data_IF_039532967971
#
_entry.id   IF_039532967971
#
_cell.length_a   1.000
_cell.length_b   1.000
_cell.length_c   1.000
_cell.angle_alpha   90.00
_cell.angle_beta   90.00
_cell.angle_gamma   90.00
#
_symmetry.space_group_name_H-M   'P 1'
#
loop_
_entity.id
_entity.type
_entity.pdbx_description
1 polymer ?
#
# COMPACT_ATOMS: atom_id res chain seq x y z
N UNK A 1 -7.80 30.43 12.72
CA UNK A 1 -9.27 30.65 12.13
C UNK A 1 -9.82 29.78 12.56
N UNK A 2 -11.16 29.73 13.48
CA UNK A 2 -11.98 28.57 13.57
C UNK A 2 -12.72 28.48 12.02
N UNK A 3 -13.09 27.54 11.42
CA UNK A 3 -13.86 27.34 10.69
C UNK A 3 -15.10 26.96 11.11
N UNK A 4 -15.70 27.17 10.50
CA UNK A 4 -17.66 27.15 10.79
C UNK A 4 -17.76 25.69 10.72
N UNK A 5 -18.38 24.92 11.48
CA UNK A 5 -18.86 23.35 11.99
C UNK A 5 -19.30 22.41 10.25
N UNK A 6 -19.66 23.43 9.33
CA UNK A 6 -20.19 22.57 7.89
C UNK A 6 -19.09 23.60 6.99
N UNK A 7 -17.61 24.41 7.00
CA UNK A 7 -17.02 24.11 6.41
C UNK A 7 -16.01 22.84 6.97
N UNK A 8 -15.46 22.99 8.23
CA UNK A 8 -14.49 21.54 8.96
C UNK A 8 -15.11 20.21 7.87
N UNK A 9 -16.64 20.24 7.94
CA UNK A 9 -16.70 18.82 7.17
C UNK A 9 -16.69 18.71 6.03
N UNK A 10 -16.72 19.96 5.50
CA UNK A 10 -16.76 20.05 3.53
C UNK A 10 -15.23 19.44 3.17
N UNK A 11 -14.36 20.53 4.35
CA UNK A 11 -12.90 20.12 4.12
C UNK A 11 -12.11 18.99 4.57
N UNK A 12 -12.54 18.22 5.39
CA UNK A 12 -12.58 16.84 5.72
C UNK A 12 -13.35 16.52 4.94
N UNK A 13 -14.14 15.93 4.04
CA UNK A 13 -14.91 15.25 3.17
C UNK A 13 -13.95 15.51 1.68
N UNK A 14 -13.28 16.65 1.13
CA UNK A 14 -12.31 16.95 0.27
C UNK A 14 -11.08 16.28 0.62
N UNK A 15 -11.01 16.31 1.74
CA UNK A 15 -9.26 15.89 2.23
C UNK A 15 -9.42 14.04 1.99
N UNK A 16 -10.58 13.63 2.91
CA UNK A 16 -10.53 12.26 2.61
C UNK A 16 -10.68 11.43 1.07
N UNK A 17 -10.98 12.62 0.05
CA UNK A 17 -11.75 12.15 -1.02
C UNK A 17 -9.89 12.13 -1.70
N UNK A 18 -9.41 13.30 -1.72
CA UNK A 18 -7.67 13.19 -1.91
C UNK A 18 -7.05 12.20 -1.85
N UNK A 19 -7.45 11.81 -0.50
CA UNK A 19 -6.22 11.06 0.32
C UNK A 19 -6.59 9.50 -0.66
N UNK A 20 -7.87 9.16 -0.42
CA UNK A 20 -8.36 7.69 -0.67
C UNK A 20 -7.72 7.62 -2.60
N UNK A 21 -8.10 8.58 -3.13
CA UNK A 21 -7.77 8.91 -4.90
C UNK A 21 -6.31 8.57 -5.08
N UNK A 22 -5.38 9.20 -3.69
CA UNK A 22 -3.95 8.86 -4.11
C UNK A 22 -3.25 7.26 -4.23
N UNK A 23 -4.54 6.59 -2.68
CA UNK A 23 -4.45 5.84 -1.93
C UNK A 23 -4.70 4.41 -3.51
N UNK A 24 -5.80 4.99 -3.68
CA UNK A 24 -6.07 3.98 -5.22
C UNK A 24 -5.09 3.52 -6.19
N UNK A 25 -4.50 5.24 -6.60
CA UNK A 25 -3.90 5.44 -7.51
C UNK A 25 -2.43 4.59 -7.52
N UNK A 26 -2.17 4.92 -6.49
CA UNK A 26 -0.78 3.85 -5.93
C UNK A 26 -0.93 2.63 -6.28
N UNK A 27 -2.07 2.48 -5.76
CA UNK A 27 -2.85 0.86 -5.75
C UNK A 27 -2.45 0.23 -7.07
N UNK A 28 -2.51 1.20 -8.18
CA UNK A 28 -2.60 0.88 -9.54
C UNK A 28 -1.52 1.08 -10.39
N UNK A 29 -1.09 2.09 -10.00
CA UNK A 29 0.65 1.75 -10.04
C UNK A 29 1.23 0.93 -10.10
N UNK A 30 1.22 0.37 -8.54
CA UNK A 30 2.27 -0.72 -7.87
C UNK A 30 2.04 -2.00 -8.83
N UNK A 31 0.75 -2.28 -9.64
CA UNK A 31 0.15 -3.25 -9.94
C UNK A 31 1.02 -3.66 -11.61
N UNK A 32 0.63 -2.12 -12.09
CA UNK A 32 1.46 -2.18 -13.60
C UNK A 32 3.04 -2.19 -13.54
N UNK A 33 3.34 -1.40 -12.63
CA UNK A 33 4.94 -1.08 -12.39
C UNK A 33 5.85 -2.28 -11.69
N UNK A 34 5.51 -2.93 -10.69
CA UNK A 34 5.65 -3.81 -10.27
C UNK A 34 5.78 -5.51 -11.11
N UNK A 35 5.71 -5.60 -12.31
CA UNK A 35 5.65 -6.69 -12.98
C UNK A 35 7.28 -6.46 -14.04
N UNK A 36 6.86 -5.10 -14.40
CA UNK A 36 7.84 -4.49 -15.84
C UNK A 36 9.00 -4.16 -14.86
N UNK A 37 8.91 -3.61 -13.46
CA UNK A 37 10.50 -3.56 -12.71
C UNK A 37 11.09 -5.09 -12.63
N UNK A 38 10.60 -5.61 -12.21
CA UNK A 38 10.81 -7.11 -11.33
C UNK A 38 11.12 -7.83 -12.63
N UNK A 39 10.94 -8.03 -14.02
CA UNK A 39 11.24 -8.65 -14.99
C UNK A 39 11.99 -7.73 -15.33
N UNK A 40 12.93 -6.92 -15.66
CA UNK A 40 13.75 -6.14 -16.33
C UNK A 40 14.79 -6.00 -15.17
N UNK A 41 14.77 -6.40 -14.18
CA UNK A 41 15.76 -7.07 -12.97
C UNK A 41 15.87 -8.10 -12.96
N UNK A 42 15.07 -9.10 -13.07
CA UNK A 42 15.50 -10.20 -13.34
C UNK A 42 16.18 -10.73 -14.96
N UNK A 43 16.11 -9.77 -16.07
CA UNK A 43 16.75 -9.81 -16.80
C UNK A 43 18.00 -9.46 -16.72
N UNK A 44 18.41 -7.89 -16.01
CA UNK A 44 19.98 -7.38 -15.56
C UNK A 44 20.27 -8.13 -14.52
N UNK A 45 19.96 -8.67 -13.90
CA UNK A 45 20.71 -9.54 -12.75
C UNK A 45 19.89 -11.09 -12.92
N UNK A 46 20.35 -11.70 -13.61
CA UNK A 46 19.79 -13.44 -13.64
C UNK A 46 20.59 -13.87 -12.16
N UNK A 47 19.08 -14.64 -11.48
CA UNK A 47 18.88 -15.20 -10.23
C UNK A 47 19.02 -14.57 -8.68
N UNK A 48 18.71 -13.43 -9.06
CA UNK A 48 18.63 -12.39 -7.63
C UNK A 48 16.91 -13.06 -7.28
N UNK A 49 16.19 -12.58 -8.43
CA UNK A 49 14.68 -12.67 -8.31
C UNK A 49 13.78 -13.37 -9.54
N UNK A 50 13.12 -14.19 -9.34
CA UNK A 50 12.23 -15.18 -9.97
C UNK A 50 12.28 -14.22 -11.32
N UNK A 51 11.48 -14.70 -12.72
CA UNK A 51 10.68 -13.70 -13.44
C UNK A 51 9.63 -13.84 -13.23
N UNK A 52 8.76 -14.47 -12.97
CA UNK A 52 7.25 -14.76 -12.54
C UNK A 52 7.28 -14.04 -10.66
N UNK A 53 8.14 -13.54 -10.18
CA UNK A 53 8.18 -12.63 -9.05
C UNK A 53 7.32 -11.49 -8.79
N UNK A 54 7.07 -10.87 -9.97
CA UNK A 54 5.79 -9.63 -9.91
C UNK A 54 4.49 -10.41 -10.05
N UNK A 55 4.14 -11.85 -10.43
CA UNK A 55 2.79 -11.91 -10.13
C UNK A 55 2.90 -12.79 -8.58
N UNK A 56 4.01 -13.14 -8.01
CA UNK A 56 3.82 -13.96 -6.86
C UNK A 56 4.09 -12.88 -6.07
N UNK A 57 4.39 -11.67 -6.21
CA UNK A 57 4.18 -10.16 -5.32
C UNK A 57 2.74 -9.73 -5.10
N UNK A 58 2.26 -10.07 -5.96
CA UNK A 58 0.30 -9.34 -6.31
C UNK A 58 -0.31 -10.24 -5.71
N UNK A 59 0.19 -11.83 -5.68
CA UNK A 59 -1.09 -12.69 -5.07
C UNK A 59 -0.73 -13.06 -3.48
N UNK A 60 1.07 -12.71 -3.26
CA UNK A 60 0.84 -12.43 -1.48
C UNK A 60 0.26 -10.95 -0.74
N UNK A 61 0.46 -9.90 -2.26
CA UNK A 61 -0.07 -8.65 -1.29
C UNK A 61 -1.67 -9.34 -1.09
N UNK A 62 -2.27 -9.27 -2.29
CA UNK A 62 -3.85 -10.12 -2.01
C UNK A 62 -4.20 -10.68 -0.89
N UNK A 63 -3.40 -11.81 -0.51
CA UNK A 63 -3.50 -12.98 0.31
C UNK A 63 -3.41 -12.16 1.56
N UNK A 64 -2.75 -11.36 1.87
CA UNK A 64 -2.54 -10.52 2.93
C UNK A 64 -3.47 -9.55 3.15
N UNK A 65 -4.05 -8.72 2.37
CA UNK A 65 -5.05 -7.89 2.13
C UNK A 65 -6.42 -8.46 2.71
N UNK A 66 -6.70 -10.17 1.84
CA UNK A 66 -7.74 -10.90 2.39
C UNK A 66 -7.84 -10.79 3.86
N UNK A 67 -6.48 -11.49 4.52
CA UNK A 67 -6.69 -11.77 5.93
C UNK A 67 -6.21 -10.78 6.44
N UNK A 68 -6.16 -9.45 6.68
CA UNK A 68 -6.19 -8.30 7.19
C UNK A 68 -7.49 -7.89 7.28
N UNK A 69 -8.38 -7.79 6.05
CA UNK A 69 -9.64 -7.87 6.32
C UNK A 69 -10.80 -8.02 7.32
N UNK A 70 -10.35 -9.42 7.37
CA UNK A 70 -10.85 -10.24 8.60
C UNK A 70 -10.68 -9.42 9.83
N UNK A 71 -10.07 -8.61 9.85
CA UNK A 71 -9.23 -8.28 11.33
C UNK A 71 -9.16 -6.91 11.56
N UNK A 72 -8.80 -6.24 10.76
CA UNK A 72 -9.57 -5.10 10.29
C UNK A 72 -10.60 -4.38 11.13
N UNK A 73 -11.93 -5.05 10.80
CA UNK A 73 -13.04 -4.08 11.89
C UNK A 73 -13.09 -4.21 13.46
N UNK A 74 -12.29 -5.18 13.58
CA UNK A 74 -12.04 -5.53 15.19
C UNK A 74 -10.95 -4.91 15.84
N UNK A 75 -10.34 -3.78 15.20
CA UNK A 75 -8.72 -3.32 15.10
C UNK A 75 -9.23 -1.56 15.01
N UNK A 76 -10.43 -1.39 14.30
CA UNK A 76 -10.89 -0.04 13.66
C UNK A 76 -11.99 0.40 15.36
N UNK A 77 -12.25 -0.22 15.92
CA UNK A 77 -13.10 -0.16 16.90
C UNK A 77 -12.19 0.46 18.12
N UNK A 78 -11.13 0.09 18.36
CA UNK A 78 -10.30 0.14 19.56
C UNK A 78 -9.09 1.74 19.11
N UNK A 79 -8.87 1.63 17.56
CA UNK A 79 -7.44 2.43 16.98
C UNK A 79 -8.81 3.58 15.94
N UNK A 80 -8.54 4.94 16.53
CA UNK A 80 -8.89 5.80 15.34
C UNK A 80 -8.65 6.39 14.29
N UNK A 81 -9.75 6.26 12.97
CA UNK A 81 -9.38 6.32 12.18
C UNK A 81 -8.27 6.99 10.91
N UNK A 82 -8.33 8.34 11.70
CA UNK A 82 -7.06 9.35 11.59
C UNK A 82 -5.18 8.57 11.42
N UNK A 83 -5.16 7.90 12.30
CA UNK A 83 -3.81 7.05 12.35
C UNK A 83 -3.51 6.10 11.35
N UNK A 84 -4.57 5.48 11.59
CA UNK A 84 -4.62 3.96 10.83
C UNK A 84 -4.37 4.76 8.75
N UNK A 85 -4.86 5.73 8.66
CA UNK A 85 -4.62 6.07 7.00
C UNK A 85 -3.35 6.62 7.39
N UNK A 86 -2.62 7.57 8.15
CA UNK A 86 -1.54 8.36 8.31
C UNK A 86 -0.06 7.03 8.05
N UNK A 87 -0.68 6.11 9.32
CA UNK A 87 0.53 4.78 8.91
C UNK A 87 0.16 3.98 7.72
N UNK A 88 -0.34 3.75 6.94
CA UNK A 88 -1.00 3.85 5.99
C UNK A 88 -0.41 4.04 4.53
N UNK A 89 -0.09 5.67 4.72
CA UNK A 89 0.74 6.06 3.85
C UNK A 89 2.28 6.32 3.91
N UNK A 90 2.63 6.13 5.74
CA UNK A 90 3.76 6.07 5.38
C UNK A 90 4.32 4.93 5.01
N UNK A 91 3.57 3.99 5.73
CA UNK A 91 3.69 2.03 4.61
C UNK A 91 4.01 2.44 3.06
N UNK A 92 3.48 3.10 2.50
CA UNK A 92 3.16 3.22 0.86
C UNK A 92 4.67 3.87 0.61
N UNK A 93 5.13 4.95 1.23
CA UNK A 93 6.25 5.58 0.87
C UNK A 93 7.56 4.88 1.33
N UNK A 94 7.51 4.20 1.86
CA UNK A 94 8.61 2.94 2.69
C UNK A 94 8.57 2.00 1.64
N UNK A 95 7.35 1.43 0.76
CA UNK A 95 7.44 0.49 -0.18
C UNK A 95 8.00 0.97 -1.25
N UNK A 96 7.36 2.40 -2.24
CA UNK A 96 8.53 2.73 -3.08
C UNK A 96 9.89 3.01 -2.94
N UNK A 97 10.29 3.48 -2.00
CA UNK A 97 11.49 3.80 -1.50
C UNK A 97 12.42 2.36 -1.74
N UNK A 98 11.83 1.23 -1.29
CA UNK A 98 12.37 0.10 -1.52
C UNK A 98 12.71 -0.36 -2.28
N UNK A 99 12.04 0.26 -3.88
CA UNK A 99 12.47 0.18 -5.36
C UNK A 99 13.26 0.44 -5.54
N UNK A 100 14.58 1.22 -4.90
CA UNK A 100 15.67 1.66 -4.84
C UNK A 100 16.36 0.35 -4.68
N UNK A 101 16.71 -0.69 -3.91
CA UNK A 101 17.47 -1.51 -3.35
C UNK A 101 16.38 -3.30 -3.63
N UNK A 102 16.17 -3.08 -4.53
CA UNK A 102 15.40 -4.02 -4.90
C UNK A 102 16.16 -5.66 -4.32
N UNK A 103 15.69 -6.06 -3.05
CA UNK A 103 16.12 -7.48 -2.73
C UNK A 103 14.80 -8.81 -2.17
N UNK A 104 14.82 -9.35 -2.22
CA UNK A 104 13.61 -10.48 -2.71
C UNK A 104 13.16 -10.84 -1.30
N UNK A 105 13.67 -10.72 -0.50
CA UNK A 105 13.73 -10.70 1.05
C UNK A 105 12.70 -9.33 1.58
N UNK A 106 12.99 -8.28 0.82
CA UNK A 106 12.12 -6.97 1.32
C UNK A 106 11.02 -6.63 0.32
N UNK A 107 11.30 -7.59 -1.07
CA UNK A 107 9.86 -7.48 -1.80
C UNK A 107 8.82 -8.27 -1.54
N UNK A 108 8.99 -9.34 -0.69
CA UNK A 108 8.29 -9.97 -0.42
C UNK A 108 7.48 -9.49 1.02
N UNK A 109 8.05 -9.19 2.03
CA UNK A 109 7.22 -8.70 3.35
C UNK A 109 7.26 -7.33 2.83
N UNK A 110 7.36 -6.32 2.14
CA UNK A 110 6.87 -4.92 1.58
C UNK A 110 5.67 -5.09 1.20
N UNK A 111 5.37 -6.45 0.11
CA UNK A 111 4.43 -6.77 -0.78
C UNK A 111 3.25 -6.99 0.73
N UNK A 112 3.65 -7.77 1.42
CA UNK A 112 2.93 -8.60 2.77
C UNK A 112 2.28 -7.46 3.52
N UNK A 113 2.90 -6.30 3.97
CA UNK A 113 2.97 -4.97 4.55
C UNK A 113 1.79 -4.14 3.81
N UNK A 114 2.12 -3.67 2.68
CA UNK A 114 1.31 -3.17 1.73
C UNK A 114 -0.30 -3.55 2.02
N UNK A 115 -0.62 -5.14 1.48
CA UNK A 115 -1.61 -5.73 1.51
C UNK A 115 -2.55 -5.46 3.01
N UNK A 116 -1.73 -5.67 4.24
CA UNK A 116 -1.98 -4.90 5.32
C UNK A 116 -2.66 -3.43 5.59
N UNK A 117 -2.13 -2.75 5.28
CA UNK A 117 -2.04 -1.23 5.00
C UNK A 117 -3.16 -0.97 4.17
N UNK A 118 -3.73 -1.59 3.24
CA UNK A 118 -4.47 -1.33 2.71
C UNK A 118 -5.97 -1.83 3.14
N UNK A 119 -6.18 -3.07 3.97
CA UNK A 119 -6.88 -3.33 4.90
C UNK A 119 -7.65 -2.47 5.59
N UNK A 120 -6.63 -1.89 6.21
CA UNK A 120 -6.94 -1.10 7.40
C UNK A 120 -7.18 0.54 6.85
N UNK A 121 -7.80 0.92 5.57
CA UNK A 121 -8.77 1.99 5.49
C UNK A 121 -10.18 2.06 5.22
#
# INVERSE_FOLDING_TARGET
MQLTPRRHELLSVYMLGAGTLFLYLGYIMQGFISEAVIHAVSERYPGRISRLAGYYGQAFHYTAFATSSLITPSIQSYVSSKWILTLASILFGIYYLGFIHVNYIYFYISQALMGVGYSCK
#
